data_IF_267424775157
#
_entry.id   IF_267424775157
#
_cell.length_a   1.000
_cell.length_b   1.000
_cell.length_c   1.000
_cell.angle_alpha   90.00
_cell.angle_beta   90.00
_cell.angle_gamma   90.00
#
_symmetry.space_group_name_H-M   'P 1'
#
loop_
_entity.id
_entity.type
_entity.pdbx_description
1 polymer ?
#
# COMPACT_ATOMS: atom_id res chain seq x y z
N UNK A 1 -18.09 2.58 -18.40
CA UNK A 1 -16.73 1.29 -18.74
C UNK A 1 -16.91 0.77 -17.52
N UNK A 2 -17.32 -0.48 -17.38
CA UNK A 2 -17.68 -1.65 -16.66
C UNK A 2 -16.44 -1.47 -15.66
N UNK A 3 -16.07 -0.93 -14.57
CA UNK A 3 -14.46 -1.52 -13.81
C UNK A 3 -14.95 -3.02 -13.63
N UNK A 4 -13.63 -3.84 -13.93
CA UNK A 4 -14.42 -5.20 -13.95
C UNK A 4 -13.66 -5.23 -12.44
N UNK A 5 -14.76 -6.16 -11.89
CA UNK A 5 -15.15 -6.97 -10.07
C UNK A 5 -13.50 -7.08 -10.08
N UNK A 6 -12.87 -6.79 -8.52
CA UNK A 6 -11.88 -7.45 -8.20
C UNK A 6 -12.10 -8.79 -8.46
N UNK A 7 -10.57 -9.95 -8.63
CA UNK A 7 -11.05 -11.81 -8.93
C UNK A 7 -10.96 -11.98 -7.32
N UNK A 8 -10.08 -11.11 -6.43
CA UNK A 8 -10.75 -11.43 -4.99
C UNK A 8 -11.33 -10.22 -4.50
N UNK A 9 -12.78 -10.49 -4.02
CA UNK A 9 -13.08 -9.70 -2.87
C UNK A 9 -12.38 -10.07 -1.97
N UNK A 10 -12.25 -8.59 -1.36
CA UNK A 10 -11.19 -8.23 -0.10
C UNK A 10 -12.15 -8.71 0.83
N UNK A 11 -12.48 -9.91 1.62
CA UNK A 11 -13.22 -9.88 3.05
C UNK A 11 -12.23 -8.87 3.64
N UNK A 12 -13.29 -7.64 4.10
CA UNK A 12 -12.59 -6.63 4.88
C UNK A 12 -13.01 -7.47 6.51
N UNK A 13 -12.03 -7.77 6.48
CA UNK A 13 -12.20 -8.24 7.92
C UNK A 13 -11.50 -6.78 9.04
N UNK A 14 -12.09 -5.88 9.66
CA UNK A 14 -12.07 -4.57 10.28
C UNK A 14 -10.43 -5.05 11.03
N UNK A 15 -9.55 -4.79 10.71
CA UNK A 15 -8.14 -4.49 11.07
C UNK A 15 -8.51 -3.59 12.15
N UNK A 16 -7.88 -4.09 13.55
CA UNK A 16 -7.65 -3.03 14.47
C UNK A 16 -6.70 -2.09 14.28
N UNK A 17 -7.26 -1.14 13.36
CA UNK A 17 -6.08 0.09 13.37
C UNK A 17 -6.03 0.64 14.83
N UNK A 18 -5.17 0.26 15.55
CA UNK A 18 -4.44 0.82 16.72
C UNK A 18 -3.18 1.78 16.30
N UNK A 19 -3.40 3.19 15.45
CA UNK A 19 -2.59 4.00 15.01
C UNK A 19 -1.56 3.74 16.36
N UNK A 20 0.04 2.98 16.70
CA UNK A 20 0.84 3.35 17.45
C UNK A 20 1.57 4.74 17.27
N UNK A 21 0.48 5.58 17.29
CA UNK A 21 0.82 7.32 17.86
C UNK A 21 1.89 7.48 19.07
N UNK A 22 2.88 7.48 18.52
CA UNK A 22 4.19 7.71 19.30
C UNK A 22 3.84 9.28 19.99
N UNK A 23 2.85 9.47 20.49
CA UNK A 23 2.82 11.64 20.99
C UNK A 23 4.04 10.77 22.19
N UNK A 24 5.31 11.51 21.80
CA UNK A 24 6.21 11.88 23.32
C UNK A 24 5.76 12.97 23.98
N UNK A 25 5.60 12.21 25.30
CA UNK A 25 5.74 13.10 26.76
C UNK A 25 6.67 12.28 27.81
N UNK A 26 7.79 12.81 27.99
CA UNK A 26 8.91 11.71 29.20
C UNK A 26 9.20 10.78 28.75
N UNK A 27 10.84 10.87 28.71
CA UNK A 27 12.04 9.55 28.42
C UNK A 27 11.51 8.81 29.50
N UNK A 28 11.18 8.98 30.76
CA UNK A 28 10.85 7.93 32.12
C UNK A 28 9.30 6.87 31.86
N UNK A 29 8.54 7.44 31.46
CA UNK A 29 7.23 6.87 31.37
C UNK A 29 7.36 5.77 29.84
N UNK A 30 8.05 6.03 28.80
CA UNK A 30 7.84 5.09 27.85
C UNK A 30 8.70 3.85 28.12
N UNK A 31 9.53 4.05 28.52
CA UNK A 31 10.60 2.86 29.19
C UNK A 31 9.79 1.99 30.19
N UNK A 32 8.81 2.30 31.42
CA UNK A 32 8.43 1.58 32.20
C UNK A 32 6.53 1.01 31.34
N UNK A 33 6.53 1.57 30.53
CA UNK A 33 5.24 0.94 29.72
C UNK A 33 5.48 0.28 28.48
N UNK A 34 6.78 0.29 27.86
CA UNK A 34 7.67 -0.72 27.21
C UNK A 34 8.35 -2.00 28.42
N UNK A 35 8.45 -1.95 29.09
CA UNK A 35 8.63 -2.91 30.32
C UNK A 35 7.29 -3.60 30.58
N UNK A 36 6.43 -2.65 31.15
CA UNK A 36 4.91 -3.25 31.31
C UNK A 36 4.66 -3.91 30.08
N UNK A 37 4.04 -3.63 29.05
CA UNK A 37 4.06 -4.36 28.09
C UNK A 37 4.81 -5.40 27.35
N UNK A 38 5.81 -5.89 27.09
CA UNK A 38 6.70 -6.76 27.18
C UNK A 38 6.40 -8.05 28.07
N UNK A 39 6.11 -7.76 29.49
CA UNK A 39 5.89 -8.22 30.95
C UNK A 39 4.48 -9.06 30.36
N UNK A 40 3.45 -7.73 29.80
CA UNK A 40 2.00 -8.45 29.81
C UNK A 40 2.21 -9.39 28.72
N UNK A 41 3.12 -8.93 27.39
CA UNK A 41 3.02 -10.13 26.47
C UNK A 41 4.03 -11.46 26.55
N UNK A 42 5.12 -11.85 27.96
CA UNK A 42 5.45 -12.89 28.44
C UNK A 42 4.63 -13.53 29.27
N UNK A 43 3.62 -13.05 30.04
CA UNK A 43 2.66 -13.84 30.50
C UNK A 43 1.88 -14.20 29.88
N UNK A 44 0.95 -13.69 28.82
CA UNK A 44 -0.31 -14.25 27.97
C UNK A 44 -0.15 -14.99 27.10
N UNK A 45 1.57 -15.09 26.42
CA UNK A 45 1.97 -16.41 26.06
C UNK A 45 2.02 -15.92 24.02
N UNK A 46 1.24 -14.86 23.87
CA UNK A 46 0.74 -14.93 23.08
C UNK A 46 1.51 -14.67 21.63
N UNK A 47 1.40 -15.70 20.79
CA UNK A 47 2.40 -16.09 19.44
C UNK A 47 2.41 -14.99 18.59
N UNK A 48 3.67 -13.84 18.15
CA UNK A 48 3.25 -12.66 17.13
C UNK A 48 3.37 -12.89 15.91
N UNK A 49 3.05 -14.03 15.58
CA UNK A 49 2.38 -15.12 14.39
C UNK A 49 0.76 -14.41 14.26
N UNK A 50 -0.05 -14.68 15.64
CA UNK A 50 -1.35 -14.26 15.68
C UNK A 50 -1.76 -12.81 14.91
N UNK A 51 -0.37 -12.09 15.02
CA UNK A 51 -1.16 -10.55 14.89
C UNK A 51 -1.04 -10.22 13.03
N UNK A 52 -0.43 -11.46 12.39
CA UNK A 52 -0.48 -11.14 11.07
C UNK A 52 -1.73 -11.26 10.71
N UNK A 53 -2.23 -10.89 9.67
CA UNK A 53 -3.50 -10.57 9.04
C UNK A 53 -3.65 -12.01 7.85
N UNK A 54 -4.85 -12.15 7.28
CA UNK A 54 -4.56 -13.15 6.25
C UNK A 54 -3.70 -13.14 5.22
N UNK A 55 -2.78 -13.99 5.35
CA UNK A 55 -1.94 -13.70 4.11
C UNK A 55 -1.94 -13.62 2.67
N UNK A 56 -3.19 -13.63 2.65
CA UNK A 56 -3.94 -13.73 0.62
C UNK A 56 -4.28 -11.88 0.70
N UNK A 57 -4.57 -11.35 1.52
CA UNK A 57 -4.91 -10.06 1.91
C UNK A 57 -3.93 -9.07 2.49
N UNK A 58 -3.12 -9.49 2.51
CA UNK A 58 -1.96 -9.09 2.54
C UNK A 58 -1.07 -7.88 1.69
N UNK A 59 -1.01 -6.58 2.07
CA UNK A 59 -0.82 -6.19 0.54
C UNK A 59 -1.49 -5.47 -0.39
N UNK A 60 -3.08 -5.46 -0.18
CA UNK A 60 -4.06 -5.29 -0.72
C UNK A 60 -4.93 -4.16 -0.83
N UNK A 61 -5.28 -3.32 -1.99
CA UNK A 61 -5.95 -2.09 -1.48
C UNK A 61 -7.52 -2.28 -0.90
N UNK A 62 -7.97 -1.47 -0.28
CA UNK A 62 -9.55 -1.48 -0.53
C UNK A 62 -10.30 -2.05 -1.26
N UNK A 63 -10.00 -1.49 -2.83
CA UNK A 63 -10.65 -1.65 -3.86
C UNK A 63 -10.25 -3.05 -4.32
N UNK A 64 -9.23 -3.97 -3.77
CA UNK A 64 -9.05 -5.53 -3.67
C UNK A 64 -8.14 -5.80 -4.99
N UNK A 65 -7.46 -5.01 -5.39
CA UNK A 65 -6.32 -4.79 -5.93
C UNK A 65 -5.04 -4.48 -5.27
N UNK A 66 -4.00 -5.23 -6.08
CA UNK A 66 -2.57 -4.79 -5.13
C UNK A 66 -1.66 -4.10 -5.88
N UNK A 67 -1.03 -3.54 -5.05
CA UNK A 67 -0.24 -2.42 -5.58
C UNK A 67 1.45 -3.07 -6.40
N UNK A 68 1.65 -1.91 -7.64
CA UNK A 68 2.72 -2.96 -8.03
C UNK A 68 3.73 -1.17 -8.15
N UNK A 69 4.82 -1.11 -7.34
CA UNK A 69 5.47 0.42 -7.84
C UNK A 69 6.58 -0.18 -8.75
N UNK A 70 6.35 0.66 -10.18
CA UNK A 70 7.19 0.76 -11.53
C UNK A 70 8.26 1.68 -11.65
N UNK A 71 9.21 1.44 -11.71
CA UNK A 71 10.22 2.71 -11.79
C UNK A 71 10.43 3.16 -13.46
N UNK A 72 10.16 2.15 -14.30
CA UNK A 72 10.44 2.47 -15.58
C UNK A 72 9.33 1.99 -16.56
N UNK A 73 9.00 2.20 -17.72
CA UNK A 73 8.31 1.99 -18.78
C UNK A 73 8.20 0.23 -18.55
N UNK A 74 9.87 -0.08 -18.93
CA UNK A 74 9.52 -1.88 -19.26
C UNK A 74 9.17 -2.60 -18.18
N UNK A 75 9.22 -2.06 -16.79
CA UNK A 75 8.34 -2.71 -15.87
C UNK A 75 7.35 -2.98 -15.50
N UNK A 76 6.22 -1.99 -15.92
CA UNK A 76 5.03 -1.79 -16.48
C UNK A 76 4.97 -2.39 -17.76
N UNK A 77 5.08 -2.86 -18.66
CA UNK A 77 5.07 -3.75 -19.51
C UNK A 77 4.46 -4.91 -19.12
N UNK A 78 5.29 -5.50 -18.11
CA UNK A 78 5.22 -6.91 -17.54
C UNK A 78 3.56 -6.84 -16.87
N UNK A 79 2.61 -5.90 -16.49
CA UNK A 79 1.72 -5.73 -15.61
C UNK A 79 0.55 -5.94 -16.85
N UNK A 80 0.67 -5.67 -18.28
CA UNK A 80 0.02 -5.79 -19.26
C UNK A 80 -0.50 -7.30 -18.95
N UNK A 81 -0.48 -7.63 -18.82
CA UNK A 81 -0.96 -9.38 -18.56
C UNK A 81 -1.43 -9.30 -17.31
N UNK A 82 -1.62 -8.87 -16.16
CA UNK A 82 -1.99 -8.64 -14.99
C UNK A 82 -2.74 -7.63 -14.42
N UNK A 83 -3.07 -7.12 -15.63
CA UNK A 83 -4.22 -5.49 -15.42
C UNK A 83 -6.06 -5.84 -14.29
N UNK A 84 -6.10 -6.88 -14.44
CA UNK A 84 -7.34 -7.58 -13.71
C UNK A 84 -7.13 -7.54 -11.84
N UNK A 85 -5.48 -7.94 -11.67
CA UNK A 85 -4.87 -8.05 -10.41
C UNK A 85 -4.06 -6.76 -9.76
N UNK A 86 -3.69 -6.45 -10.15
CA UNK A 86 -2.67 -5.09 -10.20
C UNK A 86 -3.20 -3.33 -10.61
N UNK A 87 -2.68 -3.11 -9.58
CA UNK A 87 -2.96 -1.22 -10.23
C UNK A 87 -1.13 -1.18 -9.92
N UNK A 88 -0.83 -0.33 -11.23
CA UNK A 88 0.24 0.66 -11.32
C UNK A 88 0.67 1.15 -10.25
N UNK A 89 1.85 1.72 -9.61
CA UNK A 89 1.77 2.92 -9.04
C UNK A 89 3.58 3.71 -9.36
N UNK A 90 3.42 4.49 -9.90
CA UNK A 90 4.66 5.27 -10.85
C UNK A 90 5.60 5.85 -9.01
N UNK A 91 6.62 5.46 -9.34
CA UNK A 91 7.85 5.94 -8.50
C UNK A 91 7.95 7.87 -8.56
N UNK A 92 8.18 7.99 -7.39
CA UNK A 92 8.29 9.57 -7.39
C UNK A 92 9.53 10.26 -8.44
N UNK A 93 10.55 9.00 -8.42
CA UNK A 93 11.75 9.47 -9.29
C UNK A 93 11.61 9.65 -11.14
N UNK A 94 10.54 9.22 -11.64
CA UNK A 94 10.25 9.03 -13.02
C UNK A 94 9.56 10.19 -13.23
N UNK A 95 10.32 11.41 -14.28
CA UNK A 95 10.28 12.26 -15.26
C UNK A 95 8.88 12.83 -15.68
N UNK A 96 8.24 13.75 -15.85
CA UNK A 96 7.10 13.99 -16.31
C UNK A 96 6.57 13.57 -17.87
N UNK A 97 8.11 13.41 -18.74
CA UNK A 97 8.00 12.70 -19.93
C UNK A 97 7.74 11.14 -19.89
N UNK A 98 8.40 11.03 -19.48
CA UNK A 98 7.97 9.28 -18.88
C UNK A 98 6.82 8.89 -18.38
N UNK A 99 5.97 9.93 -17.74
CA UNK A 99 4.73 9.40 -16.84
C UNK A 99 3.79 9.56 -18.35
N UNK A 100 4.07 10.19 -18.94
CA UNK A 100 3.12 11.22 -20.46
C UNK A 100 2.73 9.46 -21.11
N UNK A 101 4.16 8.81 -21.19
CA UNK A 101 4.22 8.08 -22.80
C UNK A 101 3.61 6.34 -21.26
N UNK A 102 3.42 6.74 -19.70
CA UNK A 102 3.22 5.12 -19.13
C UNK A 102 1.78 5.81 -19.08
N UNK A 103 0.97 7.08 -18.97
CA UNK A 103 -0.15 7.41 -18.75
C UNK A 103 -0.90 6.76 -20.06
N UNK A 104 -0.33 6.40 -20.95
CA UNK A 104 -1.57 5.72 -21.95
C UNK A 104 -2.02 4.47 -22.30
N UNK A 105 -1.12 3.71 -21.92
CA UNK A 105 -1.33 2.10 -21.99
C UNK A 105 -2.84 1.48 -20.93
N UNK A 106 -3.29 0.36 -21.03
CA UNK A 106 -4.85 0.31 -20.25
C UNK A 106 -4.50 -0.47 -19.53
N UNK A 107 -3.40 0.07 -18.77
CA UNK A 107 -2.84 -0.54 -17.45
C UNK A 107 -3.43 0.72 -16.08
N UNK A 108 -4.38 0.38 -15.51
CA UNK A 108 -4.81 1.11 -14.44
C UNK A 108 -3.71 1.56 -13.33
N UNK A 109 -3.51 2.68 -13.39
CA UNK A 109 -2.53 3.85 -12.45
C UNK A 109 -3.36 4.52 -11.10
N UNK A 110 -2.55 4.28 -9.95
CA UNK A 110 -3.46 4.91 -8.83
C UNK A 110 -2.95 6.44 -9.08
N UNK A 111 -1.85 6.59 -8.73
CA UNK A 111 -1.33 8.46 -9.46
C UNK A 111 -1.28 9.05 -11.07
N UNK A 112 -2.17 8.86 -11.54
CA UNK A 112 -2.06 9.32 -13.23
C UNK A 112 -2.18 10.19 -13.55
N UNK A 113 -2.05 11.70 -12.96
CA UNK A 113 -2.17 12.73 -12.63
C UNK A 113 -1.17 13.56 -11.58
N UNK A 114 -0.36 12.96 -11.25
CA UNK A 114 1.08 12.99 -10.62
C UNK A 114 2.09 13.81 -11.62
N UNK A 115 2.14 15.37 -11.03
CA UNK A 115 3.35 15.93 -11.91
C UNK A 115 3.08 15.94 -13.48
N UNK A 116 2.20 15.95 -13.91
CA UNK A 116 1.71 16.38 -15.38
C UNK A 116 0.82 17.64 -15.35
N UNK A 117 0.38 17.98 -14.23
CA UNK A 117 -0.49 19.53 -13.85
C UNK A 117 0.30 20.30 -14.51
N UNK A 118 1.52 20.17 -13.91
CA UNK A 118 2.10 21.79 -14.21
C UNK A 118 2.94 22.18 -15.66
N UNK A 119 2.40 21.10 -16.69
CA UNK A 119 2.55 21.63 -17.90
C UNK A 119 1.74 22.15 -18.82
N UNK A 120 0.52 22.35 -18.61
CA UNK A 120 -0.54 22.59 -19.29
C UNK A 120 -1.08 23.56 -18.88
N UNK A 121 -0.39 24.50 -18.02
CA UNK A 121 -0.72 26.05 -17.29
C UNK A 121 0.12 26.79 -17.66
N UNK A 122 0.97 26.96 -18.59
CA UNK A 122 1.88 27.65 -19.08
C UNK A 122 1.91 27.98 -20.56
#
# INVERSE_FOLDING_TARGET
SLNPLPLVLPSVTKKNFSPSFLWQPFKYLKTAIIFLINLLFSKLNIPMTSLCGKRKTKHMLPTGFKTFLGHSVKELEVLMMSNKSYYAEIAHNVSSKNRKVIAQPTIKITNLNARLRSEENE
#
